data_IF_932093354212
#
_entry.id   IF_932093354212
#
_cell.length_a   1.000
_cell.length_b   1.000
_cell.length_c   1.000
_cell.angle_alpha   90.00
_cell.angle_beta   90.00
_cell.angle_gamma   90.00
#
_symmetry.space_group_name_H-M   'P 1'
#
loop_
_entity.id
_entity.type
_entity.pdbx_description
1 polymer ?
#
# COMPACT_ATOMS: atom_id res chain seq x y z
N UNK A 1 21.29 -1.68 24.86
CA UNK A 1 19.79 -0.69 23.83
C UNK A 1 21.21 0.13 23.51
N UNK A 2 21.53 -0.64 22.30
CA UNK A 2 22.20 0.64 21.48
C UNK A 2 21.19 2.15 21.21
N UNK A 3 21.95 2.95 21.18
CA UNK A 3 21.15 4.39 20.97
C UNK A 3 20.93 4.42 19.61
N UNK A 4 19.62 4.10 19.25
CA UNK A 4 19.54 4.22 17.77
C UNK A 4 19.18 5.52 17.29
N UNK A 5 20.19 5.87 16.95
CA UNK A 5 20.34 7.34 15.43
C UNK A 5 19.49 7.11 14.55
N UNK A 6 18.90 8.13 14.88
CA UNK A 6 17.86 8.45 13.71
C UNK A 6 19.01 9.54 12.61
N UNK A 7 18.38 9.61 11.25
CA UNK A 7 19.67 9.76 10.42
C UNK A 7 18.33 11.36 9.73
N UNK A 8 19.12 12.58 9.68
CA UNK A 8 18.71 13.69 9.19
C UNK A 8 19.06 14.29 7.72
N UNK A 9 18.28 15.13 7.27
CA UNK A 9 18.91 15.48 5.82
C UNK A 9 20.32 16.06 6.00
N UNK A 10 20.56 16.86 6.95
CA UNK A 10 21.70 17.00 7.30
C UNK A 10 22.99 16.27 7.19
N UNK A 11 22.87 15.47 7.78
CA UNK A 11 23.97 14.12 8.31
C UNK A 11 24.56 13.48 6.46
N UNK A 12 25.96 13.29 6.94
CA UNK A 12 26.69 13.42 5.91
C UNK A 12 26.01 11.38 5.38
N UNK A 13 25.56 11.14 4.00
CA UNK A 13 25.39 10.01 3.34
C UNK A 13 26.29 9.19 3.38
N UNK A 14 27.83 9.12 3.45
CA UNK A 14 28.94 8.71 3.67
C UNK A 14 28.88 7.68 5.26
N UNK A 15 28.15 8.72 6.31
CA UNK A 15 28.35 8.15 7.13
C UNK A 15 26.74 7.26 7.68
N UNK A 16 26.14 7.68 7.02
CA UNK A 16 24.94 6.66 7.07
C UNK A 16 25.36 5.20 6.87
N UNK A 17 26.15 5.09 5.55
CA UNK A 17 26.60 3.82 5.07
C UNK A 17 27.90 3.22 6.16
N UNK A 18 28.82 4.23 6.62
CA UNK A 18 29.55 3.99 7.54
C UNK A 18 29.35 3.33 8.85
N UNK A 19 28.10 3.19 9.01
CA UNK A 19 27.18 3.28 10.27
C UNK A 19 26.59 1.55 10.26
N UNK A 20 25.91 1.80 8.60
CA UNK A 20 24.96 0.43 8.42
C UNK A 20 25.47 0.32 7.02
N UNK A 21 26.33 -0.68 6.47
CA UNK A 21 26.45 -1.25 5.23
C UNK A 21 25.64 -1.71 4.41
N UNK A 22 24.86 -2.04 4.97
CA UNK A 22 23.56 -2.75 4.53
C UNK A 22 22.87 -1.82 3.90
N UNK A 23 22.87 -0.37 4.28
CA UNK A 23 21.79 0.68 3.30
C UNK A 23 22.43 0.69 2.14
N UNK A 24 23.57 0.19 1.02
CA UNK A 24 24.15 -0.20 0.38
C UNK A 24 23.06 -0.28 -0.93
N UNK A 25 22.24 -1.30 -0.26
CA UNK A 25 21.19 -1.63 -1.71
C UNK A 25 20.46 -0.89 -1.50
N UNK A 26 19.86 -0.07 -0.21
CA UNK A 26 18.69 0.62 -0.26
C UNK A 26 19.11 1.80 -0.68
N UNK A 27 20.03 2.05 -0.94
CA UNK A 27 20.52 3.54 -2.02
C UNK A 27 20.24 3.52 -3.51
N UNK A 28 20.56 2.18 -3.73
CA UNK A 28 20.25 1.30 -5.17
C UNK A 28 18.81 1.31 -5.65
N UNK A 29 18.33 0.96 -4.40
CA UNK A 29 16.66 1.28 -4.83
C UNK A 29 16.14 2.10 -4.70
N UNK A 30 16.27 3.37 -4.61
CA UNK A 30 16.27 4.63 -4.75
C UNK A 30 16.90 5.33 -6.02
N UNK A 31 17.98 4.08 -6.61
CA UNK A 31 18.26 4.65 -7.83
C UNK A 31 19.33 5.58 -7.35
N UNK A 32 20.20 6.08 -6.09
CA UNK A 32 21.03 6.49 -5.71
C UNK A 32 22.43 6.15 -6.31
N UNK A 33 23.16 6.77 -7.62
CA UNK A 33 24.63 6.43 -7.55
C UNK A 33 25.56 6.95 -6.42
N UNK A 34 26.71 5.50 -6.48
CA UNK A 34 27.70 5.74 -5.52
C UNK A 34 28.56 7.29 -5.67
N UNK A 35 29.54 7.50 -5.57
CA UNK A 35 30.45 8.71 -5.52
C UNK A 35 29.75 10.06 -5.17
N UNK A 36 29.41 10.16 -4.58
CA UNK A 36 28.31 11.64 -3.95
C UNK A 36 29.84 12.21 -2.95
N UNK A 37 30.24 11.80 -2.76
CA UNK A 37 31.41 12.76 -2.21
C UNK A 37 31.09 12.61 -0.69
N UNK A 38 31.45 13.99 0.14
CA UNK A 38 31.06 14.63 1.46
C UNK A 38 29.71 15.23 1.73
N UNK A 39 28.79 14.65 0.27
CA UNK A 39 27.44 15.22 0.38
C UNK A 39 26.82 15.30 1.25
N UNK A 40 25.55 15.75 1.75
CA UNK A 40 24.64 15.70 2.75
C UNK A 40 23.53 14.88 2.60
N UNK A 41 22.67 14.01 3.12
CA UNK A 41 21.69 13.19 2.59
C UNK A 41 20.55 14.08 1.52
N UNK A 42 20.44 15.31 2.07
CA UNK A 42 19.26 16.10 1.58
C UNK A 42 20.38 16.91 -0.14
N UNK A 43 21.66 17.20 0.05
CA UNK A 43 22.28 17.44 -1.77
C UNK A 43 22.02 16.13 -2.45
N UNK A 44 22.69 15.17 -2.09
CA UNK A 44 22.68 13.46 -2.52
C UNK A 44 20.91 13.48 -3.13
N UNK A 45 20.09 13.46 -2.25
CA UNK A 45 18.86 13.46 -3.20
C UNK A 45 18.15 14.37 -4.08
N UNK A 46 18.74 15.70 -3.54
CA UNK A 46 18.04 16.69 -4.39
C UNK A 46 19.10 16.37 -6.06
N UNK A 47 20.42 15.96 -6.35
CA UNK A 47 20.73 15.61 -7.23
C UNK A 47 20.35 14.39 -7.97
N UNK A 48 20.13 13.39 -7.14
CA UNK A 48 19.46 12.18 -7.76
C UNK A 48 17.99 12.06 -8.37
N UNK A 49 17.28 13.31 -7.72
CA UNK A 49 15.79 13.46 -7.87
C UNK A 49 15.14 12.36 -6.60
N UNK A 50 15.31 12.44 -5.82
CA UNK A 50 14.65 11.38 -4.93
C UNK A 50 14.01 12.51 -4.01
N UNK A 51 12.76 12.37 -3.41
CA UNK A 51 12.35 13.04 -2.17
C UNK A 51 13.17 12.53 -0.92
N UNK A 52 13.81 13.26 -0.55
CA UNK A 52 14.58 13.38 1.00
C UNK A 52 13.65 13.19 2.39
N UNK A 53 12.05 13.57 2.05
CA UNK A 53 11.64 13.00 3.13
C UNK A 53 11.04 11.45 3.46
N UNK A 54 10.97 11.07 1.87
CA UNK A 54 10.84 9.37 1.88
C UNK A 54 11.85 8.57 2.08
N UNK A 55 12.69 8.91 1.35
CA UNK A 55 14.20 8.46 1.84
C UNK A 55 14.40 8.03 3.11
N UNK A 56 14.30 9.01 3.49
CA UNK A 56 14.90 9.40 5.36
C UNK A 56 13.79 8.51 6.33
N UNK A 57 12.30 8.35 5.37
CA UNK A 57 11.46 7.88 6.45
C UNK A 57 11.79 6.35 6.13
N UNK A 58 11.79 5.98 5.20
CA UNK A 58 12.23 4.30 4.81
C UNK A 58 13.65 3.77 5.82
N UNK A 59 14.61 4.73 5.75
CA UNK A 59 15.90 4.20 5.72
C UNK A 59 16.12 4.45 7.38
N UNK A 60 15.39 5.40 8.08
CA UNK A 60 14.88 5.11 9.73
C UNK A 60 14.89 4.13 9.91
N UNK A 61 13.70 3.57 9.61
CA UNK A 61 12.48 2.41 9.30
C UNK A 61 13.24 1.09 9.17
N UNK A 62 13.67 1.34 8.14
CA UNK A 62 14.09 0.15 7.89
C UNK A 62 15.86 -0.36 9.16
N UNK A 63 16.03 0.95 9.30
CA UNK A 63 17.51 0.69 10.72
C UNK A 63 17.00 0.22 11.76
N UNK A 64 16.09 1.27 12.18
CA UNK A 64 15.82 1.46 13.61
C UNK A 64 14.06 0.69 13.70
N UNK A 65 13.83 0.54 12.94
CA UNK A 65 11.93 -0.12 12.97
C UNK A 65 10.81 1.11 13.61
N UNK A 66 11.61 2.55 13.38
CA UNK A 66 11.40 3.20 13.43
C UNK A 66 9.67 4.08 12.81
N UNK A 67 8.78 4.60 12.96
CA UNK A 67 7.52 3.59 12.46
C UNK A 67 6.23 5.30 13.06
N UNK A 68 7.56 6.51 13.41
CA UNK A 68 6.91 7.76 13.74
C UNK A 68 6.98 8.46 12.30
N UNK A 69 6.01 8.26 11.81
CA UNK A 69 6.49 9.08 10.47
C UNK A 69 4.77 10.27 10.85
N UNK A 70 5.26 10.99 11.80
CA UNK A 70 4.69 12.08 11.81
C UNK A 70 3.27 12.44 10.73
N UNK A 71 3.60 12.65 9.55
CA UNK A 71 2.98 12.93 8.30
C UNK A 71 2.87 11.60 7.00
N UNK A 72 2.10 10.70 6.81
CA UNK A 72 1.88 9.92 5.82
C UNK A 72 1.52 10.89 4.80
N UNK A 73 0.98 11.95 4.48
CA UNK A 73 0.70 12.89 3.80
C UNK A 73 2.30 13.44 2.99
N UNK A 74 3.37 13.60 3.31
CA UNK A 74 4.30 14.11 3.18
C UNK A 74 5.03 13.08 2.30
N UNK A 75 4.74 11.88 2.78
CA UNK A 75 5.49 10.84 1.42
C UNK A 75 5.27 10.96 0.17
N UNK A 76 6.14 10.79 -0.56
CA UNK A 76 5.94 11.08 -2.14
C UNK A 76 5.89 9.49 -2.63
N UNK A 77 4.62 8.79 -3.35
CA UNK A 77 4.29 7.82 -3.61
C UNK A 77 5.33 7.51 -5.12
N UNK A 78 5.62 8.38 -5.65
CA UNK A 78 6.29 8.20 -6.92
C UNK A 78 7.36 7.64 -6.03
N UNK A 79 8.06 8.54 -5.63
CA UNK A 79 9.72 7.97 -4.78
C UNK A 79 9.04 6.29 -4.04
N UNK A 80 8.28 5.94 -3.76
CA UNK A 80 8.24 4.91 -2.91
C UNK A 80 7.85 3.95 -4.34
N UNK A 81 7.12 3.63 -5.00
CA UNK A 81 6.91 2.62 -6.40
C UNK A 81 8.37 2.97 -7.12
N UNK A 82 8.94 3.50 -6.67
CA UNK A 82 10.18 3.12 -7.76
C UNK A 82 11.23 2.88 -6.95
N UNK A 83 11.36 3.36 -5.29
CA UNK A 83 12.08 2.17 -4.78
C UNK A 83 11.96 1.01 -4.76
N UNK A 84 10.26 0.56 -5.01
CA UNK A 84 9.52 -1.19 -4.92
C UNK A 84 10.21 -1.38 -6.00
N UNK A 85 9.54 -1.01 -7.24
CA UNK A 85 10.14 -1.83 -8.44
C UNK A 85 12.09 -1.99 -8.66
N UNK A 86 12.51 -1.14 -8.29
CA UNK A 86 14.38 -0.99 -8.54
C UNK A 86 15.02 -1.82 -7.43
N UNK A 87 13.99 -2.50 -6.42
CA UNK A 87 13.98 -3.79 -5.30
C UNK A 87 13.73 -4.67 -5.78
N UNK A 88 12.37 -5.09 -6.79
CA UNK A 88 12.48 -6.18 -7.83
C UNK A 88 13.47 -6.19 -8.97
N UNK A 89 13.76 -5.28 -9.54
CA UNK A 89 14.58 -5.19 -10.69
C UNK A 89 16.28 -5.95 -10.25
N UNK A 90 16.45 -5.71 -8.93
CA UNK A 90 17.59 -6.09 -8.54
C UNK A 90 17.41 -7.54 -8.11
N UNK A 91 16.22 -7.94 -7.28
CA UNK A 91 16.34 -9.15 -6.84
C UNK A 91 16.06 -10.56 -8.07
N UNK A 92 14.96 -9.78 -9.02
CA UNK A 92 14.79 -10.95 -10.13
C UNK A 92 15.95 -11.13 -11.28
N UNK A 93 16.55 -9.50 -11.80
CA UNK A 93 17.68 -10.13 -12.92
C UNK A 93 19.12 -10.02 -12.28
N UNK A 94 19.14 -9.87 -11.32
CA UNK A 94 20.71 -10.18 -10.60
C UNK A 94 20.69 -11.09 -9.27
N UNK A 95 19.90 -10.71 -8.38
CA UNK A 95 20.49 -11.76 -6.98
C UNK A 95 19.72 -13.04 -7.20
N UNK A 96 18.88 -13.26 -7.37
CA UNK A 96 18.21 -14.53 -7.87
C UNK A 96 19.02 -15.59 -8.84
N UNK A 97 19.08 -14.77 -9.69
CA UNK A 97 20.33 -15.83 -10.71
C UNK A 97 21.65 -15.21 -10.65
N UNK A 98 22.17 -14.77 -9.42
CA UNK A 98 23.54 -14.83 -8.84
C UNK A 98 23.10 -16.04 -7.97
N UNK A 99 22.98 -16.16 -6.99
CA UNK A 99 22.44 -17.00 -6.31
C UNK A 99 22.54 -18.63 -6.34
N UNK A 100 21.48 -18.47 -7.65
CA UNK A 100 21.35 -19.80 -8.32
C UNK A 100 22.59 -20.46 -9.05
N UNK A 101 23.56 -19.39 -10.01
CA UNK A 101 24.61 -19.55 -10.32
C UNK A 101 25.69 -19.91 -9.58
N UNK A 102 25.77 -19.89 -8.01
CA UNK A 102 26.73 -19.73 -7.44
C UNK A 102 26.25 -21.62 -6.35
N UNK A 103 24.74 -21.96 -6.37
CA UNK A 103 24.61 -22.76 -6.15
C UNK A 103 24.89 -24.19 -7.43
N UNK A 104 25.00 -23.93 -8.43
CA UNK A 104 25.18 -24.85 -9.91
C UNK A 104 26.63 -24.82 -9.48
N UNK A 105 27.36 -24.16 -9.14
CA UNK A 105 29.23 -23.74 -8.92
C UNK A 105 29.65 -24.43 -7.76
N UNK A 106 29.07 -24.75 -6.95
CA UNK A 106 29.08 -25.44 -5.75
C UNK A 106 28.59 -26.74 -5.74
N UNK A 107 27.69 -27.28 -6.28
CA UNK A 107 27.33 -28.34 -5.74
C UNK A 107 27.23 -29.32 -7.21
N UNK A 108 27.30 -30.93 -7.18
CA UNK A 108 27.38 -31.59 -8.23
C UNK A 108 26.32 -32.04 -9.03
N UNK A 109 25.83 -32.09 -10.17
CA UNK A 109 24.51 -31.77 -10.60
C UNK A 109 24.30 -33.60 -11.00
N UNK A 110 25.19 -34.17 -10.65
CA UNK A 110 25.21 -35.91 -10.62
C UNK A 110 24.56 -36.63 -9.30
N UNK A 111 24.25 -35.98 -8.14
CA UNK A 111 23.86 -36.09 -7.20
C UNK A 111 22.36 -35.77 -7.16
N UNK A 112 21.74 -36.21 -6.61
CA UNK A 112 20.51 -36.43 -6.25
C UNK A 112 19.78 -35.06 -5.23
N UNK A 113 20.82 -35.10 -4.56
CA UNK A 113 20.60 -34.18 -3.20
C UNK A 113 20.40 -33.00 -3.96
N UNK A 114 21.77 -32.42 -5.04
CA UNK A 114 22.26 -31.48 -5.33
C UNK A 114 20.78 -30.99 -6.32
N UNK A 115 20.50 -32.31 -7.08
CA UNK A 115 19.54 -31.61 -8.35
C UNK A 115 17.97 -30.88 -7.26
N UNK A 116 17.68 -31.60 -6.10
CA UNK A 116 16.68 -31.58 -5.49
C UNK A 116 16.78 -30.08 -4.57
N UNK A 117 17.86 -29.66 -4.07
CA UNK A 117 18.57 -28.58 -4.32
C UNK A 117 18.23 -27.24 -4.91
N UNK A 118 18.43 -27.33 -6.19
CA UNK A 118 18.26 -26.55 -7.34
C UNK A 118 17.10 -26.22 -7.57
N UNK A 119 16.17 -27.79 -7.71
CA UNK A 119 14.57 -27.29 -7.88
C UNK A 119 14.03 -26.91 -6.68
N UNK A 120 14.17 -26.82 -5.37
CA UNK A 120 13.80 -25.95 -4.59
C UNK A 120 14.18 -25.18 -4.50
N UNK A 121 14.74 -23.73 -4.74
CA UNK A 121 15.71 -22.90 -5.56
C UNK A 121 14.51 -22.34 -6.63
N UNK A 122 14.65 -22.67 -7.50
CA UNK A 122 14.01 -22.42 -8.93
C UNK A 122 12.38 -22.52 -8.47
N UNK A 123 11.77 -23.39 -7.50
CA UNK A 123 10.47 -22.80 -6.62
C UNK A 123 10.17 -21.95 -6.05
N UNK A 124 11.50 -21.50 -4.91
CA UNK A 124 11.09 -20.16 -4.82
C UNK A 124 11.37 -19.19 -5.35
N UNK A 125 12.38 -19.02 -6.24
CA UNK A 125 12.76 -17.88 -7.20
C UNK A 125 11.42 -18.10 -8.01
N UNK A 126 10.49 -19.13 -8.60
CA UNK A 126 9.69 -18.62 -9.19
C UNK A 126 8.27 -18.14 -8.71
N UNK A 127 8.25 -18.33 -7.54
CA UNK A 127 7.34 -17.49 -6.01
C UNK A 127 7.24 -16.25 -6.02
N UNK A 128 8.69 -15.69 -6.15
CA UNK A 128 9.43 -14.46 -5.63
C UNK A 128 9.27 -14.07 -7.14
N UNK A 129 9.55 -14.43 -8.28
CA UNK A 129 8.92 -14.04 -9.78
C UNK A 129 7.32 -13.60 -9.47
N UNK A 130 6.67 -14.70 -9.40
CA UNK A 130 4.86 -14.30 -9.62
C UNK A 130 4.69 -13.02 -8.44
N UNK A 131 5.33 -13.19 -7.60
CA UNK A 131 4.65 -12.25 -6.53
C UNK A 131 4.92 -10.50 -6.66
N UNK A 132 6.04 -10.37 -7.36
CA UNK A 132 6.51 -9.39 -7.88
C UNK A 132 6.08 -8.50 -8.93
N UNK A 133 5.44 -10.02 -10.31
CA UNK A 133 4.91 -9.48 -10.92
C UNK A 133 3.53 -9.21 -10.88
N UNK A 134 2.87 -9.53 -9.72
CA UNK A 134 1.46 -9.13 -9.60
C UNK A 134 1.46 -7.53 -9.25
N UNK A 135 2.37 -7.44 -8.32
CA UNK A 135 2.71 -6.17 -7.84
C UNK A 135 2.59 -4.72 -9.50
N UNK A 136 3.73 -5.10 -9.50
CA UNK A 136 4.36 -4.51 -11.07
C UNK A 136 2.86 -4.15 -12.42
N UNK A 137 2.19 -5.67 -12.27
CA UNK A 137 0.95 -5.52 -13.13
C UNK A 137 -0.08 -5.07 -12.51
N UNK A 138 -0.34 -4.87 -11.49
CA UNK A 138 -1.48 -5.36 -11.00
C UNK A 138 -1.83 -3.81 -9.72
N UNK A 139 -0.80 -3.95 -8.68
CA UNK A 139 -0.98 -3.38 -7.52
C UNK A 139 -0.37 -1.33 -8.18
N UNK A 140 0.84 -1.14 -8.51
CA UNK A 140 1.48 -0.31 -9.15
C UNK A 140 0.67 0.51 -9.82
N UNK A 141 0.05 0.08 -11.26
CA UNK A 141 -0.65 0.83 -11.92
C UNK A 141 -1.74 1.04 -11.44
N UNK A 142 -2.09 0.40 -10.30
CA UNK A 142 -3.75 0.93 -9.34
C UNK A 142 -3.60 2.19 -9.10
N UNK A 143 -1.98 2.09 -8.29
CA UNK A 143 -1.73 3.47 -7.20
C UNK A 143 -1.43 4.41 -8.45
N UNK A 144 -0.99 3.95 -9.42
CA UNK A 144 -0.79 5.34 -10.88
C UNK A 144 -1.91 6.23 -11.23
N UNK A 145 -3.27 5.02 -10.52
CA UNK A 145 -4.55 4.93 -11.53
C UNK A 145 -4.82 6.32 -10.35
N UNK A 146 -5.08 5.44 -9.03
CA UNK A 146 -5.28 6.42 -8.16
C UNK A 146 -4.66 7.82 -7.74
N UNK A 147 -3.53 8.07 -7.81
CA UNK A 147 -2.98 9.49 -8.50
C UNK A 147 -3.67 10.52 -9.33
N UNK A 148 -4.03 9.40 -10.15
CA UNK A 148 -4.66 10.39 -11.19
C UNK A 148 -6.00 10.99 -11.05
N UNK A 149 -6.35 10.42 -10.41
CA UNK A 149 -8.34 10.37 -9.79
C UNK A 149 -9.18 9.43 -11.31
N UNK A 150 -8.34 8.99 -11.79
CA UNK A 150 -8.90 8.01 -12.62
C UNK A 150 -8.58 6.24 -12.21
N UNK A 151 -9.57 6.18 -10.93
CA UNK A 151 -9.89 4.92 -10.34
C UNK A 151 -11.24 3.85 -11.31
N UNK A 152 -10.95 2.80 -11.88
CA UNK A 152 -12.06 2.49 -12.51
C UNK A 152 -12.12 0.75 -12.03
N UNK A 153 -13.18 0.09 -11.21
CA UNK A 153 -13.35 -0.94 -10.58
C UNK A 153 -13.24 -1.06 -8.77
N UNK A 154 -13.20 -2.35 -8.81
CA UNK A 154 -13.52 -2.94 -7.23
C UNK A 154 -12.72 -3.28 -6.58
N UNK A 155 -11.17 -2.84 -7.21
CA UNK A 155 -9.72 -3.27 -6.35
C UNK A 155 -9.55 -1.85 -5.18
N UNK A 156 -9.09 -2.57 -4.61
CA UNK A 156 -8.42 -1.77 -2.92
C UNK A 156 -7.04 -2.80 -2.84
N UNK A 157 -6.44 -1.67 -2.47
CA UNK A 157 -5.21 -2.01 -1.42
C UNK A 157 -5.51 -3.15 -0.48
N UNK A 158 -6.21 -3.09 0.50
CA UNK A 158 -6.67 -4.43 1.50
C UNK A 158 -6.10 -5.29 0.45
N UNK A 159 -6.86 -5.65 -0.10
CA UNK A 159 -6.84 -6.95 -1.37
C UNK A 159 -5.63 -6.99 -1.37
N UNK A 160 -4.39 -6.20 -1.68
CA UNK A 160 -3.16 -6.89 -1.52
C UNK A 160 -2.53 -7.05 -0.43
N UNK A 161 -2.78 -6.27 0.50
CA UNK A 161 -2.15 -6.75 2.03
C UNK A 161 -2.58 -8.36 2.68
N UNK A 162 -3.31 -8.97 1.95
CA UNK A 162 -3.75 -10.81 2.18
C UNK A 162 -2.66 -11.56 1.42
N UNK A 163 -2.30 -10.93 0.82
CA UNK A 163 -1.21 -12.08 0.25
C UNK A 163 0.19 -12.25 0.47
N UNK A 164 0.53 -11.44 1.59
CA UNK A 164 1.93 -11.42 2.02
C UNK A 164 1.54 -12.34 2.92
N UNK A 165 2.93 -13.46 3.09
CA UNK A 165 3.34 -14.15 4.20
C UNK A 165 3.87 -15.27 3.61
N UNK A 166 4.25 -16.07 2.24
CA UNK A 166 4.23 -17.58 2.59
C UNK A 166 5.55 -18.06 1.37
N UNK A 167 6.53 -17.09 1.71
CA UNK A 167 7.57 -17.21 0.94
C UNK A 167 8.59 -17.82 1.76
N UNK A 168 8.52 -17.20 2.75
CA UNK A 168 9.95 -17.74 4.24
C UNK A 168 9.83 -18.98 4.17
N UNK A 169 9.02 -19.78 4.15
CA UNK A 169 9.27 -21.24 4.74
C UNK A 169 9.92 -21.96 3.59
N UNK A 170 9.67 -21.91 2.13
CA UNK A 170 10.57 -22.44 1.35
C UNK A 170 12.60 -22.28 1.69
N UNK A 171 12.47 -21.28 1.87
CA UNK A 171 14.26 -20.44 1.76
C UNK A 171 14.61 -21.06 3.07
N UNK A 172 13.67 -21.73 4.00
CA UNK A 172 14.31 -21.74 5.10
C UNK A 172 14.59 -23.40 5.58
N UNK A 173 13.57 -23.65 4.70
CA UNK A 173 13.82 -25.63 4.14
C UNK A 173 15.33 -25.60 3.88
N UNK A 174 15.12 -25.17 1.83
CA UNK A 174 16.36 -25.09 1.49
C UNK A 174 17.56 -25.04 2.65
N UNK A 175 17.77 -23.61 3.23
CA UNK A 175 18.99 -23.43 4.03
C UNK A 175 19.06 -24.42 4.50
N UNK A 176 18.38 -25.13 5.62
CA UNK A 176 18.47 -26.49 6.33
C UNK A 176 18.83 -27.73 5.78
N UNK A 177 18.14 -28.00 4.42
CA UNK A 177 18.82 -29.21 3.82
C UNK A 177 20.18 -29.09 2.99
N UNK A 178 20.87 -27.74 2.74
CA UNK A 178 22.47 -27.64 2.77
C UNK A 178 23.23 -27.68 3.67
N UNK A 179 22.56 -27.02 4.84
CA UNK A 179 23.34 -27.17 6.36
C UNK A 179 23.54 -28.35 6.83
N UNK A 180 22.58 -29.14 6.58
CA UNK A 180 22.83 -30.44 7.70
C UNK A 180 22.99 -31.59 6.70
N UNK A 181 22.60 -31.58 5.45
CA UNK A 181 22.85 -32.95 4.75
C UNK A 181 23.09 -33.03 3.34
N UNK A 182 24.30 -31.79 2.92
CA UNK A 182 25.17 -32.18 1.84
C UNK A 182 26.38 -32.46 2.30
N UNK A 183 26.98 -34.12 1.73
CA UNK A 183 28.04 -34.54 1.86
C UNK A 183 29.56 -33.87 2.06
N UNK A 184 29.87 -33.60 3.38
CA UNK A 184 31.11 -32.73 3.44
C UNK A 184 32.65 -34.03 2.59
N UNK A 185 32.27 -33.60 1.22
CA UNK A 185 33.90 -34.02 0.67
C UNK A 185 34.54 -32.71 0.60
N UNK A 186 34.43 -31.78 1.42
CA UNK A 186 35.47 -30.65 1.86
C UNK A 186 35.82 -29.87 -0.11
N UNK A 187 34.98 -30.47 -1.00
CA UNK A 187 35.46 -29.86 -2.38
C UNK A 187 34.23 -28.75 -2.60
N UNK A 188 34.65 -27.46 -3.45
CA UNK A 188 33.85 -26.25 -3.34
C UNK A 188 33.14 -25.54 -1.97
N UNK A 189 33.46 -25.92 -0.88
CA UNK A 189 32.83 -25.48 0.53
C UNK A 189 32.77 -23.88 0.35
N UNK A 190 33.96 -23.20 -0.04
CA UNK A 190 34.30 -21.69 0.24
C UNK A 190 32.75 -21.47 -0.98
N UNK A 191 32.97 -21.64 -1.92
CA UNK A 191 31.74 -21.08 -3.03
C UNK A 191 30.35 -21.53 -2.22
N UNK A 192 30.37 -22.73 -1.63
CA UNK A 192 28.77 -22.70 -1.33
C UNK A 192 28.56 -22.08 0.48
N UNK A 193 29.50 -21.69 1.18
CA UNK A 193 29.57 -20.84 1.92
C UNK A 193 29.17 -19.60 1.81
N UNK A 194 29.53 -18.98 0.32
CA UNK A 194 29.38 -17.72 0.22
C UNK A 194 27.90 -17.81 -0.48
N UNK A 195 27.57 -18.74 -1.06
CA UNK A 195 25.96 -18.59 -1.72
C UNK A 195 25.22 -18.72 -0.74
N UNK A 196 25.42 -19.40 0.49
CA UNK A 196 24.80 -19.19 1.42
C UNK A 196 24.73 -18.00 2.29
N UNK A 197 25.79 -16.93 2.07
CA UNK A 197 26.05 -15.70 2.82
C UNK A 197 24.78 -15.03 1.90
N UNK A 198 25.04 -15.15 0.15
CA UNK A 198 24.22 -14.49 -0.24
C UNK A 198 22.56 -14.60 -0.34
N UNK A 199 22.58 -16.17 -0.30
CA UNK A 199 20.84 -16.55 0.43
C UNK A 199 20.74 -16.22 1.29
N UNK A 200 21.32 -15.82 2.86
CA UNK A 200 20.79 -15.22 3.98
C UNK A 200 20.81 -13.61 4.01
N UNK A 201 21.36 -12.67 2.67
CA UNK A 201 21.61 -11.67 3.04
C UNK A 201 20.12 -11.87 2.43
N UNK A 202 20.14 -12.05 0.92
CA UNK A 202 18.27 -12.22 0.17
C UNK A 202 17.26 -12.41 0.79
N UNK A 203 17.09 -13.27 2.10
CA UNK A 203 16.52 -13.29 2.56
C UNK A 203 16.06 -12.44 3.78
N UNK A 204 17.27 -11.66 4.08
CA UNK A 204 16.89 -10.58 5.09
C UNK A 204 16.50 -9.14 4.50
N UNK A 205 16.46 -8.93 3.03
CA UNK A 205 16.44 -7.84 2.35
C UNK A 205 15.03 -8.10 1.97
N UNK A 206 14.53 -8.95 1.47
CA UNK A 206 13.07 -9.52 1.08
C UNK A 206 12.23 -9.02 2.11
N UNK A 207 12.45 -9.44 3.60
CA UNK A 207 11.45 -9.45 4.87
C UNK A 207 11.40 -7.74 4.90
N UNK A 208 12.97 -7.17 4.87
CA UNK A 208 12.80 -5.55 5.22
C UNK A 208 12.11 -4.94 3.76
N UNK A 209 12.42 -5.41 2.74
CA UNK A 209 11.03 -4.95 1.29
C UNK A 209 9.68 -4.65 1.70
N UNK A 210 9.40 -6.56 2.45
CA UNK A 210 7.67 -6.48 2.62
C UNK A 210 7.58 -5.69 3.79
N UNK A 211 8.64 -5.70 4.82
CA UNK A 211 8.19 -4.56 5.69
C UNK A 211 8.10 -3.13 5.73
N UNK A 212 8.59 -2.38 4.31
CA UNK A 212 8.17 -1.40 4.15
C UNK A 212 7.07 -0.87 2.60
N UNK A 213 6.57 -2.36 2.64
CA UNK A 213 5.43 -2.30 1.96
C UNK A 213 4.26 -2.45 2.92
N UNK A 214 4.36 -3.39 3.79
CA UNK A 214 3.37 -3.13 4.92
C UNK A 214 3.09 -2.02 5.97
N UNK A 215 4.37 -1.27 6.47
CA UNK A 215 4.24 -0.69 7.29
C UNK A 215 4.40 1.10 7.10
N UNK A 216 4.71 0.98 5.45
CA UNK A 216 5.05 2.56 4.52
C UNK A 216 4.03 2.52 3.75
N UNK A 217 4.36 1.75 2.53
CA UNK A 217 3.35 1.62 1.19
C UNK A 217 1.88 1.49 1.39
N UNK A 218 1.29 0.75 1.99
CA UNK A 218 -0.19 0.04 1.89
C UNK A 218 -0.79 0.96 3.07
N UNK A 219 0.01 1.86 4.07
CA UNK A 219 -0.77 3.08 4.94
C UNK A 219 -1.07 3.95 4.32
N UNK A 220 -0.25 4.20 3.37
CA UNK A 220 0.02 5.59 2.30
C UNK A 220 -1.05 5.23 1.46
N UNK A 221 -1.32 4.27 0.84
CA UNK A 221 -2.19 3.84 -0.19
C UNK A 221 -3.70 3.77 0.44
N UNK A 222 -3.68 3.51 1.44
CA UNK A 222 -5.24 3.21 2.21
C UNK A 222 -5.49 4.66 2.09
N UNK A 223 -4.88 5.69 3.01
CA UNK A 223 -5.11 6.89 3.07
C UNK A 223 -5.77 7.91 1.98
N UNK A 224 -4.83 7.49 0.66
CA UNK A 224 -5.20 8.13 -0.29
C UNK A 224 -6.54 7.69 -0.63
N UNK A 225 -6.57 6.24 -0.65
CA UNK A 225 -8.26 6.08 -1.38
C UNK A 225 -9.33 6.45 -0.23
N UNK A 226 -8.90 6.79 0.98
CA UNK A 226 -10.20 7.25 2.00
C UNK A 226 -10.65 8.86 1.17
N UNK A 227 -9.45 9.36 1.25
CA UNK A 227 -9.62 10.82 0.49
C UNK A 227 -10.35 11.11 -0.87
N UNK A 228 -10.11 10.06 -1.65
CA UNK A 228 -10.37 9.78 -2.81
C UNK A 228 -11.92 9.55 -2.42
N UNK A 229 -12.32 8.86 -1.65
CA UNK A 229 -13.68 8.02 -1.42
C UNK A 229 -14.25 9.51 -1.21
N UNK A 230 -14.08 10.11 -0.26
CA UNK A 230 -14.23 11.68 0.32
C UNK A 230 -15.08 12.36 -0.57
N UNK A 231 -13.80 12.69 -1.45
CA UNK A 231 -13.95 13.75 -2.68
C UNK A 231 -14.79 13.31 -3.51
N UNK A 232 -15.01 12.06 -3.69
CA UNK A 232 -15.93 11.50 -5.23
C UNK A 232 -17.04 11.84 -4.19
N UNK A 233 -17.31 11.51 -3.13
CA UNK A 233 -19.31 11.71 -2.25
C UNK A 233 -18.91 12.98 -2.07
N UNK A 234 -17.96 14.02 -1.90
CA UNK A 234 -18.56 15.65 -2.49
C UNK A 234 -18.65 16.09 -3.43
N UNK A 235 -17.99 15.79 -4.36
CA UNK A 235 -18.04 15.89 -6.12
C UNK A 235 -19.69 15.82 -6.18
N UNK A 236 -19.78 14.63 -5.76
CA UNK A 236 -21.38 13.73 -6.07
C UNK A 236 -22.58 14.88 -5.58
N UNK A 237 -22.47 15.23 -4.30
CA UNK A 237 -22.93 16.27 -3.39
C UNK A 237 -22.86 17.42 -4.57
N UNK A 238 -21.34 17.96 -4.45
CA UNK A 238 -21.52 19.06 -5.25
C UNK A 238 -22.49 19.76 -6.59
N UNK A 239 -22.40 18.17 -7.63
CA UNK A 239 -22.91 18.26 -8.74
C UNK A 239 -24.30 18.04 -8.69
N UNK A 240 -24.97 17.12 -7.78
CA UNK A 240 -26.75 17.57 -7.01
C UNK A 240 -27.10 18.16 -6.70
N UNK A 241 -26.29 19.87 -6.37
CA UNK A 241 -26.46 20.55 -5.72
C UNK A 241 -26.22 21.98 -6.58
N UNK A 242 -25.53 21.54 -7.95
CA UNK A 242 -25.35 22.56 -8.72
C UNK A 242 -26.44 22.39 -9.86
N UNK A 243 -27.08 21.53 -10.32
CA UNK A 243 -28.01 21.00 -11.31
C UNK A 243 -29.59 21.90 -11.26
N UNK A 244 -29.45 22.54 -10.06
CA UNK A 244 -30.67 23.34 -9.70
C UNK A 244 -30.52 24.54 -9.39
N UNK A 245 -30.72 25.31 -10.62
CA UNK A 245 -31.15 27.02 -10.57
C UNK A 245 -32.93 27.03 -11.13
N UNK A 246 -32.96 26.36 -11.98
CA UNK A 246 -34.10 26.23 -12.80
C UNK A 246 -34.83 25.17 -13.41
N UNK A 247 -35.60 24.54 -12.74
CA UNK A 247 -36.47 23.68 -13.45
C UNK A 247 -37.59 23.19 -11.86
N UNK A 248 -38.87 22.79 -11.98
CA UNK A 248 -39.84 22.59 -11.48
C UNK A 248 -40.26 21.25 -10.83
N UNK A 249 -38.54 20.61 -10.32
CA UNK A 249 -38.82 19.73 -8.86
C UNK A 249 -38.68 19.96 -7.91
N UNK A 250 -38.61 21.44 -7.57
CA UNK A 250 -38.53 21.58 -6.17
C UNK A 250 -39.13 20.55 -5.08
N UNK A 251 -38.71 20.08 -4.12
CA UNK A 251 -39.53 19.42 -2.92
C UNK A 251 -40.60 20.04 -2.36
N UNK A 252 -41.92 19.96 -2.18
CA UNK A 252 -42.67 20.10 -1.66
C UNK A 252 -42.49 20.06 -0.05
N UNK A 253 -43.12 21.15 0.66
CA UNK A 253 -43.17 21.33 2.16
C UNK A 253 -43.18 19.72 3.02
N UNK A 254 -44.50 19.01 1.80
CA UNK A 254 -44.49 17.58 2.95
C UNK A 254 -43.83 16.49 2.43
N UNK A 255 -42.53 16.99 1.20
CA UNK A 255 -42.09 15.73 1.02
C UNK A 255 -40.59 16.05 1.85
N UNK A 256 -40.19 17.66 2.19
CA UNK A 256 -38.94 17.88 3.15
C UNK A 256 -39.84 17.59 4.50
N UNK A 257 -40.47 17.68 4.75
CA UNK A 257 -41.34 16.95 6.03
C UNK A 257 -41.10 15.70 6.58
N UNK A 258 -41.18 15.17 5.06
CA UNK A 258 -40.83 13.11 5.67
C UNK A 258 -39.68 13.05 5.46
N UNK A 259 -38.60 13.93 4.34
CA UNK A 259 -37.60 13.59 4.88
C UNK A 259 -36.59 13.82 6.07
N UNK A 260 -36.61 15.28 6.97
CA UNK A 260 -36.94 15.03 8.30
C UNK A 260 -37.06 14.06 8.92
N UNK A 261 -38.38 13.30 9.04
CA UNK A 261 -38.68 12.61 9.53
C UNK A 261 -37.90 11.29 9.70
N UNK A 262 -37.41 10.59 8.43
CA UNK A 262 -36.73 9.84 7.83
C UNK A 262 -35.68 9.95 8.65
N UNK A 263 -35.16 10.75 8.71
CA UNK A 263 -33.58 11.29 8.60
C UNK A 263 -33.75 10.83 10.90
N UNK A 264 -34.47 11.45 11.18
CA UNK A 264 -34.76 10.82 12.71
C UNK A 264 -35.18 9.49 13.28
N UNK A 265 -34.93 8.63 11.91
CA UNK A 265 -35.25 7.19 12.21
C UNK A 265 -36.74 6.29 12.43
N UNK A 266 -37.56 7.80 11.83
CA UNK A 266 -39.01 6.89 12.12
C UNK A 266 -39.44 5.94 10.66
N UNK A 267 -39.91 5.27 11.65
CA UNK A 267 -40.53 3.99 10.07
C UNK A 267 -42.15 4.65 9.52
N UNK A 268 -42.29 4.23 8.31
CA UNK A 268 -43.32 4.70 7.57
C UNK A 268 -44.87 5.08 8.62
N UNK A 269 -45.03 3.70 9.30
CA UNK A 269 -46.06 4.26 10.46
C UNK A 269 -45.77 5.32 11.22
N UNK A 270 -45.07 5.20 11.76
CA UNK A 270 -44.19 6.76 12.70
C UNK A 270 -44.94 8.13 11.99
N UNK A 271 -43.85 7.76 10.44
CA UNK A 271 -44.25 9.56 10.02
C UNK A 271 -45.92 9.66 9.13
N UNK A 272 -46.35 8.80 9.14
CA UNK A 272 -48.04 8.79 8.66
C UNK A 272 -48.52 9.07 10.01
N UNK A 273 -48.27 9.05 10.94
CA UNK A 273 -49.14 9.61 12.64
C UNK A 273 -48.35 10.78 12.95
N UNK A 274 -47.30 11.17 12.53
CA UNK A 274 -46.72 12.33 12.58
C UNK A 274 -46.91 13.36 12.18
N UNK A 275 -47.45 12.78 10.76
CA UNK A 275 -47.29 13.93 9.62
C UNK A 275 -49.25 14.29 9.62
N UNK A 276 -49.72 13.22 9.97
CA UNK A 276 -51.36 12.98 10.15
C UNK A 276 -51.64 12.77 8.54
N UNK A 277 -50.89 11.99 8.26
CA UNK A 277 -51.15 11.47 6.88
C UNK A 277 -51.50 9.66 6.66
N UNK A 278 -52.03 9.10 5.31
CA UNK A 278 -51.94 7.31 5.29
C UNK A 278 -50.39 7.12 4.95
N UNK A 279 -50.22 5.82 5.44
CA UNK A 279 -48.91 4.87 5.59
C UNK A 279 -48.43 5.31 3.52
N UNK A 280 -50.03 5.17 2.49
CA UNK A 280 -49.55 4.87 1.76
C UNK A 280 -49.43 6.58 0.92
N UNK A 281 -49.84 7.49 2.13
CA UNK A 281 -49.24 8.70 1.08
C UNK A 281 -47.89 9.03 1.23
N UNK A 282 -47.43 8.73 2.71
CA UNK A 282 -45.97 8.66 2.88
C UNK A 282 -45.36 7.94 1.94
N UNK A 283 -45.55 6.42 1.77
CA UNK A 283 -44.92 5.50 0.41
C UNK A 283 -44.58 5.96 -0.78
N UNK A 284 -45.78 7.14 -1.20
CA UNK A 284 -45.62 8.17 -2.34
C UNK A 284 -44.89 8.74 -2.31
N UNK A 285 -44.72 10.15 -1.24
CA UNK A 285 -44.04 11.08 -0.79
C UNK A 285 -42.45 10.34 -1.00
N UNK A 286 -41.78 9.28 -0.21
CA UNK A 286 -40.95 8.57 -0.68
C UNK A 286 -40.33 8.33 -1.66
N UNK A 287 -40.99 7.98 -2.84
CA UNK A 287 -40.87 7.65 -3.91
C UNK A 287 -40.92 8.55 -4.95
N UNK A 288 -41.49 9.75 -4.79
CA UNK A 288 -40.92 11.10 -5.40
C UNK A 288 -39.70 12.24 -4.73
N UNK A 289 -40.18 11.53 -3.79
CA UNK A 289 -38.26 12.22 -3.07
C UNK A 289 -37.47 11.71 -3.72
N UNK A 290 -37.22 10.30 -3.84
CA UNK A 290 -36.03 9.44 -4.54
C UNK A 290 -35.61 9.86 -5.95
N UNK A 291 -36.96 9.86 -6.89
CA UNK A 291 -36.96 10.10 -8.15
C UNK A 291 -36.37 12.14 -8.24
N UNK A 292 -37.17 12.72 -7.63
CA UNK A 292 -36.94 14.00 -7.73
C UNK A 292 -35.23 14.26 -7.35
N UNK A 293 -34.81 13.70 -5.89
CA UNK A 293 -33.61 14.12 -5.52
C UNK A 293 -32.24 13.16 -6.11
N UNK A 294 -32.57 11.89 -7.13
CA UNK A 294 -31.94 10.62 -7.44
C UNK A 294 -31.11 9.93 -6.32
N UNK A 295 -31.80 10.16 -5.22
CA UNK A 295 -31.02 9.61 -3.90
C UNK A 295 -32.25 8.19 -3.04
N UNK A 296 -31.97 7.32 -3.04
CA UNK A 296 -32.49 6.24 -3.05
C UNK A 296 -32.20 5.15 -1.48
N UNK A 297 -30.87 5.97 -1.05
CA UNK A 297 -30.34 5.28 0.78
C UNK A 297 -30.27 6.32 1.72
N UNK A 298 -30.94 5.88 2.91
CA UNK A 298 -31.35 6.49 3.88
C UNK A 298 -29.83 7.57 3.98
N UNK A 299 -28.92 6.88 3.59
CA UNK A 299 -27.17 7.88 4.39
C UNK A 299 -27.25 9.23 3.46
N UNK A 300 -27.56 9.01 2.13
CA UNK A 300 -27.64 9.71 1.02
C UNK A 300 -29.00 10.75 1.57
N UNK A 301 -30.33 10.34 2.27
CA UNK A 301 -31.26 11.43 2.32
C UNK A 301 -30.90 12.16 3.94
N UNK A 302 -29.93 11.42 4.78
CA UNK A 302 -29.39 12.15 5.77
C UNK A 302 -28.61 13.41 5.42
N UNK A 303 -27.45 12.97 4.74
CA UNK A 303 -26.37 14.22 4.10
C UNK A 303 -27.29 15.17 3.30
N UNK A 304 -28.06 15.20 2.58
CA UNK A 304 -28.86 15.81 1.58
C UNK A 304 -29.57 16.92 2.81
N UNK A 305 -30.40 16.28 4.11
CA UNK A 305 -31.17 17.19 4.57
C UNK A 305 -30.06 18.24 5.75
N UNK A 306 -29.26 17.54 5.96
CA UNK A 306 -28.15 18.37 6.71
C UNK A 306 -27.33 19.65 5.63
N UNK A 307 -27.01 19.10 4.56
CA UNK A 307 -27.04 20.16 3.62
C UNK A 307 -27.56 21.66 3.08
N UNK A 308 -28.70 20.86 3.22
CA UNK A 308 -29.68 21.97 3.17
C UNK A 308 -30.58 22.63 4.04
N UNK A 309 -30.03 22.34 5.35
CA UNK A 309 -30.62 22.77 6.58
C UNK A 309 -31.82 22.39 7.14
N UNK A 310 -32.45 21.40 6.59
CA UNK A 310 -33.40 21.19 6.97
C UNK A 310 -33.51 20.13 8.24
N UNK A 311 -32.29 19.32 8.80
CA UNK A 311 -31.91 18.83 10.47
C UNK A 311 -30.73 19.28 10.42
N UNK A 312 -30.74 19.64 11.85
CA UNK A 312 -29.14 19.75 12.34
C UNK A 312 -28.49 19.05 12.62
N UNK A 313 -26.69 18.82 12.09
CA UNK A 313 -26.24 17.63 12.66
C UNK A 313 -26.28 17.23 13.60
N UNK A 314 -26.44 17.91 15.15
CA UNK A 314 -26.25 17.88 16.28
C UNK A 314 -27.78 16.91 16.73
N UNK A 315 -28.80 17.03 15.79
CA UNK A 315 -30.40 16.37 16.21
C UNK A 315 -30.10 14.84 14.92
N UNK A 316 -28.97 14.35 14.69
CA UNK A 316 -29.52 12.96 13.80
C UNK A 316 -28.58 12.00 14.67
N UNK A 317 -29.27 11.08 15.10
CA UNK A 317 -28.83 9.25 15.81
C UNK A 317 -28.27 9.07 14.77
N UNK A 318 -26.84 8.96 14.79
CA UNK A 318 -25.99 8.17 13.76
C UNK A 318 -26.26 6.43 14.41
#
# INVERSE_FOLDING_TARGET
MKNQKMYEADDKMINLIKDNYDLLQSLGSFGISLGFGDKTVREVCEDQKVDTYTFLAVINFTINGYRDFDDTDRLSVPTLIQYLRASHEYYLDFQLPNIRTGLVSALDEKDNLARLILKLFDEYSHSIHSHMRYEEKTVFPYVESLMKNDVSGNYDIDTYSQHHGQTDQKLRELKNIIIKYLPSDGRHNNQLVATLYDIYNNEQWLSRHAEVEDEIFVPVIRKMEQKFKQNDVSVKISSMLSQNPDNADTLSDREKDVIVSLVQGMTNKEIADHLCISINTVITHRRNIARKLQIHSPAGLTIYAIVNNLVDISTVKL
#
